data_IF_835840459046
#
_entry.id   IF_835840459046
#
_cell.length_a   1.000
_cell.length_b   1.000
_cell.length_c   1.000
_cell.angle_alpha   90.00
_cell.angle_beta   90.00
_cell.angle_gamma   90.00
#
_symmetry.space_group_name_H-M   'P 1'
#
loop_
_entity.id
_entity.type
_entity.pdbx_description
1 polymer ?
#
# COMPACT_ATOMS: atom_id res chain seq x y z
N UNK A 1 7.97 36.22 46.48
CA UNK A 1 7.53 35.05 45.55
C UNK A 1 5.96 35.26 45.08
N UNK A 2 5.26 35.79 43.78
CA UNK A 2 4.82 35.88 43.48
C UNK A 2 4.91 35.39 41.63
N UNK A 3 6.17 34.91 40.80
CA UNK A 3 6.48 34.93 39.84
C UNK A 3 6.41 33.97 39.52
N UNK A 4 6.32 32.57 40.10
CA UNK A 4 6.53 31.19 39.65
C UNK A 4 5.19 30.39 39.89
N UNK A 5 3.97 30.63 39.88
CA UNK A 5 2.91 30.31 39.57
C UNK A 5 2.21 30.56 38.60
N UNK A 6 2.94 31.43 37.51
CA UNK A 6 2.42 32.19 36.17
C UNK A 6 3.02 30.85 35.04
N UNK A 7 4.32 30.23 35.36
CA UNK A 7 4.65 29.50 34.34
C UNK A 7 4.06 28.04 34.52
N UNK A 8 4.05 27.56 35.17
CA UNK A 8 2.47 26.41 35.54
C UNK A 8 1.69 26.32 34.75
N UNK A 9 1.05 27.88 34.30
CA UNK A 9 0.01 27.73 33.33
C UNK A 9 0.01 27.10 32.16
N UNK A 10 1.29 27.42 31.54
CA UNK A 10 1.90 27.42 30.18
C UNK A 10 2.02 25.75 29.96
N UNK A 11 2.70 25.27 30.70
CA UNK A 11 3.65 23.69 30.36
C UNK A 11 2.21 23.01 30.26
N UNK A 12 1.12 23.52 30.79
CA UNK A 12 0.08 21.54 30.17
C UNK A 12 -0.93 22.43 29.09
N UNK A 13 -0.59 22.72 28.04
CA UNK A 13 -1.04 23.05 26.31
C UNK A 13 -0.35 22.48 25.52
N UNK A 14 1.06 21.76 26.02
CA UNK A 14 1.83 21.25 24.98
C UNK A 14 1.53 19.39 25.02
N UNK A 15 0.61 19.18 25.33
CA UNK A 15 0.04 17.88 25.09
C UNK A 15 -0.63 18.02 23.87
N UNK A 16 -0.16 18.51 22.46
CA UNK A 16 -1.21 18.50 21.07
C UNK A 16 -1.85 17.09 21.30
N UNK A 17 -2.88 17.22 21.72
CA UNK A 17 -4.36 16.64 21.12
C UNK A 17 -3.71 15.41 19.93
N UNK A 18 -3.30 14.64 19.51
CA UNK A 18 -3.33 13.55 18.20
C UNK A 18 -4.45 13.86 17.60
N UNK A 19 -4.27 15.03 16.75
CA UNK A 19 -5.50 14.86 15.60
C UNK A 19 -5.63 13.65 14.97
N UNK A 20 -6.34 12.52 15.30
CA UNK A 20 -6.40 11.14 14.58
C UNK A 20 -7.35 11.81 13.79
N UNK A 21 -6.66 12.09 12.39
CA UNK A 21 -7.37 12.11 11.21
C UNK A 21 -8.86 11.70 10.83
N UNK A 22 -9.91 12.24 10.82
CA UNK A 22 -11.25 11.69 10.69
C UNK A 22 -11.18 9.91 10.50
N UNK A 23 -11.18 9.36 10.98
CA UNK A 23 -11.49 7.70 10.60
C UNK A 23 -13.31 7.78 10.80
N UNK A 24 -13.69 7.88 9.42
CA UNK A 24 -15.06 7.79 9.62
C UNK A 24 -15.39 6.19 9.98
N UNK A 25 -15.85 6.32 11.13
CA UNK A 25 -17.06 5.59 11.91
C UNK A 25 -17.80 4.91 11.41
N UNK A 26 -18.39 5.59 10.67
CA UNK A 26 -19.75 5.30 9.74
C UNK A 26 -19.20 4.20 8.48
N UNK A 27 -18.39 4.55 8.01
CA UNK A 27 -18.25 3.65 6.98
C UNK A 27 -18.11 2.54 7.70
N UNK A 28 -16.93 2.47 8.69
CA UNK A 28 -16.36 1.15 9.10
C UNK A 28 -17.38 0.29 9.69
N UNK A 29 -17.86 1.11 10.40
CA UNK A 29 -19.21 -0.03 11.03
C UNK A 29 -20.32 -0.17 9.56
N UNK A 30 -20.51 0.48 8.63
CA UNK A 30 -20.91 -0.08 7.34
C UNK A 30 -20.61 -1.39 6.93
N UNK A 31 -19.34 -1.31 6.59
CA UNK A 31 -18.44 -2.11 6.32
C UNK A 31 -17.79 -3.68 6.79
N UNK A 32 -18.46 -3.54 8.33
CA UNK A 32 -18.56 -4.41 9.18
C UNK A 32 -19.73 -5.58 9.02
N UNK A 33 -20.92 -4.34 8.73
CA UNK A 33 -22.25 -5.12 8.88
C UNK A 33 -22.39 -5.41 7.79
N UNK A 34 -21.76 -5.40 6.74
CA UNK A 34 -22.21 -5.77 5.37
C UNK A 34 -21.55 -7.14 5.53
N UNK A 35 -20.19 -7.97 6.57
CA UNK A 35 -19.72 -8.98 6.64
C UNK A 35 -20.23 -10.06 7.90
N UNK A 36 -20.98 -9.54 9.05
CA UNK A 36 -21.45 -10.08 9.80
C UNK A 36 -22.72 -10.46 9.56
N UNK A 37 -23.42 -11.98 9.51
CA UNK A 37 -24.18 -12.42 9.77
C UNK A 37 -25.08 -12.61 11.07
N UNK A 38 -26.27 -11.38 11.32
CA UNK A 38 -26.79 -10.93 12.29
C UNK A 38 -27.49 -12.41 12.42
N UNK A 39 -28.48 -13.18 11.57
CA UNK A 39 -29.20 -14.48 11.94
C UNK A 39 -28.96 -15.57 12.47
N UNK A 40 -27.27 -15.24 12.77
CA UNK A 40 -26.32 -16.60 13.71
C UNK A 40 -26.04 -16.10 15.10
N UNK A 41 -26.32 -16.55 15.82
CA UNK A 41 -26.35 -16.03 17.07
C UNK A 41 -24.84 -16.13 17.69
N UNK A 42 -24.01 -15.18 17.82
CA UNK A 42 -22.72 -15.04 18.20
C UNK A 42 -21.58 -16.14 19.20
N UNK A 43 -22.42 -16.41 20.26
CA UNK A 43 -22.42 -17.19 21.31
C UNK A 43 -22.37 -18.94 21.02
N UNK A 44 -23.00 -19.06 19.92
CA UNK A 44 -23.59 -20.43 19.24
C UNK A 44 -22.64 -20.70 18.34
N UNK A 45 -22.39 -19.86 17.18
CA UNK A 45 -21.24 -20.04 16.23
C UNK A 45 -20.78 -18.67 15.80
N UNK A 46 -19.80 -18.57 16.57
CA UNK A 46 -19.16 -16.67 16.59
C UNK A 46 -18.45 -16.62 14.55
N UNK A 47 -17.62 -17.63 14.39
CA UNK A 47 -17.31 -18.29 13.11
C UNK A 47 -18.25 -17.83 11.99
N UNK A 48 -19.18 -18.27 12.18
CA UNK A 48 -20.98 -17.76 11.14
C UNK A 48 -21.15 -16.55 11.53
N UNK A 49 -21.12 -16.21 12.67
CA UNK A 49 -21.53 -14.56 13.02
C UNK A 49 -20.83 -13.73 11.93
N UNK A 50 -19.38 -14.41 12.34
CA UNK A 50 -18.62 -13.07 11.77
C UNK A 50 -18.06 -13.70 10.16
N UNK A 51 -18.15 -14.24 9.62
CA UNK A 51 -17.34 -15.01 8.14
C UNK A 51 -18.82 -15.62 7.36
N UNK A 52 -20.37 -16.01 7.78
CA UNK A 52 -20.66 -16.59 7.08
C UNK A 52 -21.46 -15.69 5.98
N UNK A 53 -21.84 -14.35 6.08
CA UNK A 53 -22.28 -13.74 4.90
C UNK A 53 -21.17 -13.34 3.95
N UNK A 54 -19.67 -12.69 4.71
CA UNK A 54 -18.53 -13.07 3.74
C UNK A 54 -18.71 -13.98 2.68
N UNK A 55 -18.37 -15.00 3.41
CA UNK A 55 -18.21 -16.46 2.48
C UNK A 55 -19.50 -16.35 1.53
N UNK A 56 -19.91 -16.65 1.54
CA UNK A 56 -21.46 -16.59 0.51
C UNK A 56 -21.24 -15.39 -0.89
N UNK A 57 -20.72 -14.14 -0.09
CA UNK A 57 -21.14 -12.95 -1.37
C UNK A 57 -19.59 -13.19 -1.88
N UNK A 58 -18.47 -13.60 -1.61
CA UNK A 58 -17.36 -13.86 -2.32
C UNK A 58 -17.32 -15.07 -2.87
N UNK A 59 -18.15 -15.57 -4.09
CA UNK A 59 -17.56 -16.75 -4.77
C UNK A 59 -16.62 -16.87 -5.60
N UNK A 60 -15.74 -17.98 -4.90
CA UNK A 60 -14.82 -18.07 -5.71
C UNK A 60 -14.91 -18.42 -7.28
N UNK A 61 -14.43 -18.13 -8.43
CA UNK A 61 -14.53 -18.71 -9.61
C UNK A 61 -13.79 -19.49 -9.71
N UNK A 62 -14.22 -20.46 -10.43
CA UNK A 62 -13.61 -21.87 -10.74
C UNK A 62 -12.17 -21.40 -11.00
N UNK A 63 -11.22 -22.35 -10.04
CA UNK A 63 -9.58 -21.74 -10.65
C UNK A 63 -9.28 -20.74 -9.59
N UNK A 64 -9.49 -20.29 -8.63
CA UNK A 64 -9.11 -19.61 -7.86
C UNK A 64 -8.98 -20.05 -6.18
N UNK A 65 -8.79 -20.35 -5.62
CA UNK A 65 -8.32 -20.99 -4.53
C UNK A 65 -8.25 -20.10 -3.04
N UNK A 66 -8.31 -18.70 -3.45
CA UNK A 66 -8.63 -17.71 -2.29
C UNK A 66 -9.12 -16.26 -2.92
N UNK A 67 -9.67 -15.77 -1.92
CA UNK A 67 -10.48 -14.23 -2.56
C UNK A 67 -9.33 -13.48 -1.57
N UNK A 68 -8.07 -13.01 -1.99
CA UNK A 68 -7.47 -12.06 -1.41
C UNK A 68 -8.21 -10.40 -1.73
N UNK A 69 -9.11 -10.17 -1.13
CA UNK A 69 -10.00 -9.06 -1.02
C UNK A 69 -8.77 -7.96 -1.68
N UNK A 70 -7.82 -7.66 -0.55
CA UNK A 70 -6.94 -6.52 -0.83
C UNK A 70 -5.89 -6.75 -2.10
N UNK A 71 -6.15 -7.48 -2.82
CA UNK A 71 -5.32 -8.00 -4.14
C UNK A 71 -5.84 -7.59 -5.31
N UNK A 72 -7.64 -7.60 -4.83
CA UNK A 72 -8.22 -7.72 -6.29
C UNK A 72 -8.30 -6.87 -6.92
N UNK A 73 -7.77 -5.67 -6.50
CA UNK A 73 -8.21 -4.49 -7.26
C UNK A 73 -6.97 -4.28 -8.08
N UNK A 74 -5.67 -4.92 -7.43
CA UNK A 74 -4.52 -5.11 -8.06
C UNK A 74 -4.27 -5.93 -9.31
N UNK A 75 -5.45 -7.10 -9.01
CA UNK A 75 -5.50 -8.05 -10.45
C UNK A 75 -6.58 -7.47 -11.70
N UNK A 76 -7.32 -6.64 -10.97
CA UNK A 76 -8.09 -6.34 -11.94
C UNK A 76 -7.46 -4.48 -12.71
N UNK A 77 -6.47 -3.90 -11.94
CA UNK A 77 -6.04 -3.33 -12.62
C UNK A 77 -5.02 -3.49 -13.77
N UNK A 78 -4.08 -4.93 -12.97
CA UNK A 78 -2.67 -6.09 -13.91
C UNK A 78 -3.83 -5.93 -14.98
N UNK A 79 -4.76 -6.71 -14.74
CA UNK A 79 -5.81 -7.26 -16.23
C UNK A 79 -6.01 -6.30 -17.30
N UNK A 80 -6.00 -4.62 -16.77
CA UNK A 80 -6.83 -3.95 -17.50
C UNK A 80 -5.34 -3.33 -17.73
N UNK A 81 -4.51 -3.18 -16.81
CA UNK A 81 -3.12 -2.49 -17.60
C UNK A 81 -2.45 -3.52 -18.53
N UNK A 82 -1.78 -4.48 -18.52
CA UNK A 82 -0.96 -5.63 -19.05
C UNK A 82 -2.22 -5.69 -20.49
N UNK A 83 -3.00 -6.94 -20.25
CA UNK A 83 -3.82 -7.29 -21.17
C UNK A 83 -4.85 -6.30 -21.80
N UNK A 84 -5.30 -5.42 -21.52
CA UNK A 84 -6.10 -4.82 -22.26
C UNK A 84 -5.42 -3.41 -22.93
N UNK A 85 -5.15 -2.59 -21.84
CA UNK A 85 -4.19 -1.26 -22.20
C UNK A 85 -3.14 -1.60 -23.44
N UNK A 86 -2.33 -2.79 -22.73
CA UNK A 86 -1.03 -2.78 -23.59
C UNK A 86 -0.86 -3.73 -24.70
N UNK A 87 -1.85 -4.82 -24.71
CA UNK A 87 -2.06 -5.89 -25.44
C UNK A 87 -2.59 -5.48 -26.75
N UNK A 88 -3.77 -4.19 -26.64
CA UNK A 88 -4.10 -3.65 -27.42
C UNK A 88 -5.58 -3.81 -27.80
N UNK A 89 -6.10 -4.47 -26.63
CA UNK A 89 -7.77 -4.40 -26.41
C UNK A 89 -8.53 -3.49 -26.33
N UNK A 90 -7.80 -2.77 -25.68
CA UNK A 90 -8.12 -1.11 -25.10
C UNK A 90 -7.46 -0.01 -25.57
N UNK A 91 -7.77 1.36 -26.29
CA UNK A 91 -6.68 2.53 -26.27
C UNK A 91 -6.12 2.81 -25.03
N UNK A 92 -5.22 3.45 -25.15
CA UNK A 92 -4.08 4.07 -24.47
C UNK A 92 -4.57 6.35 -24.61
N UNK A 93 -4.75 5.66 -23.03
CA UNK A 93 -5.28 6.96 -22.75
C UNK A 93 -4.36 8.54 -22.69
N UNK A 94 -3.39 8.15 -22.10
CA UNK A 94 -2.11 8.83 -21.92
C UNK A 94 -0.79 8.43 -22.72
N UNK A 95 0.08 9.37 -22.49
CA UNK A 95 0.83 9.87 -23.38
C UNK A 95 2.15 8.56 -23.29
N UNK A 96 2.03 8.44 -21.63
CA UNK A 96 2.92 7.10 -20.90
C UNK A 96 2.61 6.06 -21.47
N UNK A 97 1.17 5.95 -21.43
CA UNK A 97 0.81 4.21 -21.57
C UNK A 97 0.78 4.08 -23.21
N UNK A 98 0.86 5.26 -24.32
CA UNK A 98 0.92 5.23 -25.82
C UNK A 98 2.51 4.37 -25.89
N UNK A 99 3.55 5.27 -25.03
CA UNK A 99 5.21 5.29 -25.34
C UNK A 99 5.07 3.84 -24.85
N UNK A 100 5.04 3.21 -23.89
CA UNK A 100 4.97 1.80 -23.19
C UNK A 100 4.30 1.01 -24.09
N UNK A 101 2.72 1.10 -24.55
CA UNK A 101 2.51 0.36 -25.86
C UNK A 101 3.32 0.10 -26.64
N UNK A 102 3.56 1.53 -27.31
CA UNK A 102 4.79 1.30 -28.70
C UNK A 102 5.58 0.10 -28.22
N UNK A 103 6.61 0.66 -27.23
CA UNK A 103 7.55 -0.46 -27.13
C UNK A 103 7.58 -2.27 -26.74
N UNK A 104 6.56 -2.67 -25.75
CA UNK A 104 6.51 -3.49 -25.70
C UNK A 104 5.66 -4.18 -27.40
N UNK A 105 4.85 -3.23 -27.92
CA UNK A 105 4.57 -3.74 -29.47
C UNK A 105 5.61 -4.30 -30.17
N UNK A 106 6.40 -3.22 -30.78
CA UNK A 106 7.49 -3.43 -31.23
C UNK A 106 8.46 -4.21 -30.92
N UNK A 107 8.59 -4.83 -29.41
CA UNK A 107 9.67 -5.80 -28.59
C UNK A 107 8.64 -6.91 -29.33
N UNK A 108 7.60 -6.92 -29.22
CA UNK A 108 6.85 -8.18 -29.18
C UNK A 108 6.91 -8.62 -30.68
N UNK A 109 7.01 -8.04 -31.68
CA UNK A 109 7.09 -8.04 -33.27
C UNK A 109 7.81 -8.65 -33.71
N UNK A 110 9.11 -8.02 -32.90
CA UNK A 110 11.08 -8.20 -33.16
C UNK A 110 10.93 -9.61 -33.03
N UNK A 111 10.35 -9.72 -31.18
CA UNK A 111 10.61 -11.37 -30.91
C UNK A 111 10.12 -12.16 -31.64
N UNK A 112 8.72 -11.94 -32.01
CA UNK A 112 7.81 -13.09 -32.82
C UNK A 112 8.37 -13.32 -34.05
N UNK A 113 9.12 -12.09 -34.57
CA UNK A 113 9.80 -12.68 -36.19
C UNK A 113 10.79 -12.94 -36.15
N UNK A 114 11.62 -12.98 -35.13
CA UNK A 114 12.88 -13.87 -35.10
C UNK A 114 12.89 -15.29 -34.09
N UNK A 115 11.69 -15.68 -33.61
CA UNK A 115 11.13 -16.70 -33.28
C UNK A 115 9.84 -17.52 -33.56
N UNK A 116 9.65 -17.41 -35.22
CA UNK A 116 7.88 -17.68 -35.46
C UNK A 116 7.54 -18.92 -35.75
N UNK A 117 8.89 -19.91 -35.60
CA UNK A 117 8.61 -21.50 -36.05
C UNK A 117 8.48 -21.86 -34.46
N UNK A 118 8.56 -21.48 -33.71
CA UNK A 118 8.60 -21.77 -32.59
C UNK A 118 7.96 -21.57 -30.74
N UNK A 119 7.45 -20.39 -31.42
CA UNK A 119 6.53 -19.20 -30.37
C UNK A 119 4.96 -18.55 -30.62
N UNK A 120 3.99 -18.37 -30.53
CA UNK A 120 3.36 -17.71 -31.08
C UNK A 120 3.53 -16.20 -30.27
N UNK A 121 2.29 -15.29 -31.26
CA UNK A 121 2.21 -13.99 -30.65
C UNK A 121 2.20 -13.78 -29.33
N UNK A 122 0.92 -14.63 -28.60
CA UNK A 122 1.14 -14.36 -26.85
C UNK A 122 1.84 -14.68 -26.08
N UNK A 123 2.78 -15.77 -26.24
CA UNK A 123 4.29 -15.88 -25.62
C UNK A 123 5.22 -15.04 -26.30
N UNK A 124 5.24 -14.41 -27.36
CA UNK A 124 6.09 -13.33 -27.79
C UNK A 124 6.11 -11.99 -27.05
N UNK A 125 4.56 -12.04 -26.39
CA UNK A 125 4.36 -11.56 -25.74
C UNK A 125 4.50 -10.97 -24.43
N UNK A 126 4.65 -12.47 -23.62
CA UNK A 126 4.87 -12.30 -22.30
C UNK A 126 6.48 -12.62 -22.18
N UNK A 127 7.06 -12.86 -23.18
CA UNK A 127 8.73 -12.94 -23.25
C UNK A 127 9.29 -11.55 -23.11
N UNK A 128 8.52 -10.34 -23.74
CA UNK A 128 8.35 -8.56 -23.82
C UNK A 128 8.40 -8.34 -22.30
N UNK A 129 7.14 -8.62 -22.00
CA UNK A 129 6.92 -8.09 -20.62
C UNK A 129 7.96 -8.34 -19.46
N UNK A 130 8.49 -9.86 -19.48
CA UNK A 130 8.96 -10.25 -18.92
C UNK A 130 10.17 -9.31 -18.90
N UNK A 131 10.88 -9.40 -19.73
CA UNK A 131 12.22 -8.79 -20.53
C UNK A 131 12.16 -6.98 -19.93
N UNK A 132 11.05 -6.01 -20.33
CA UNK A 132 10.47 -5.03 -19.62
C UNK A 132 10.00 -5.07 -18.21
N UNK A 133 9.70 -6.03 -17.78
CA UNK A 133 9.19 -6.01 -16.44
C UNK A 133 9.21 -5.19 -15.04
N UNK A 134 10.90 -4.86 -14.92
CA UNK A 134 11.09 -3.64 -13.99
C UNK A 134 10.16 -2.28 -14.52
N UNK A 135 10.51 -2.19 -15.89
CA UNK A 135 10.35 -0.65 -16.42
C UNK A 135 8.25 -0.51 -16.34
N UNK A 136 8.40 -1.33 -16.91
CA UNK A 136 6.35 -1.45 -16.89
C UNK A 136 5.90 -1.49 -15.44
N UNK A 137 6.28 -2.28 -14.46
CA UNK A 137 6.11 -2.48 -13.13
C UNK A 137 6.23 -0.78 -12.36
N UNK A 138 7.51 -0.04 -12.75
CA UNK A 138 7.45 1.07 -12.57
C UNK A 138 6.11 2.39 -13.16
N UNK A 139 5.85 1.84 -14.42
CA UNK A 139 4.97 2.73 -15.21
C UNK A 139 3.40 2.33 -14.19
N UNK A 140 3.34 1.44 -14.10
CA UNK A 140 1.95 0.21 -13.76
C UNK A 140 1.47 0.79 -12.02
N UNK A 141 3.00 0.66 -11.07
CA UNK A 141 2.51 1.13 -10.12
C UNK A 141 2.32 2.48 -9.44
N UNK A 142 2.97 3.51 -10.43
CA UNK A 142 2.55 4.86 -10.46
C UNK A 142 1.29 5.22 -10.97
N UNK A 143 1.07 4.72 -12.39
CA UNK A 143 -0.27 4.79 -12.56
C UNK A 143 -1.08 4.77 -11.83
N UNK A 144 -1.14 3.36 -11.30
CA UNK A 144 -1.87 2.96 -10.28
C UNK A 144 -2.41 3.91 -8.60
N UNK A 145 -1.15 4.24 -8.30
CA UNK A 145 -1.18 4.79 -7.31
C UNK A 145 -1.87 6.34 -7.49
N UNK A 146 -1.50 7.00 -8.42
CA UNK A 146 -1.93 8.23 -9.01
C UNK A 146 -3.70 7.68 -9.32
N UNK A 147 -3.83 6.81 -10.18
CA UNK A 147 -5.27 6.65 -10.31
C UNK A 147 -5.88 6.22 -8.69
N UNK A 148 -5.40 5.62 -7.72
CA UNK A 148 -6.32 5.15 -6.76
C UNK A 148 -6.59 6.15 -5.59
N UNK A 149 -4.98 6.87 -5.32
CA UNK A 149 -4.93 8.03 -4.46
C UNK A 149 -4.62 9.64 -4.96
N UNK A 150 -4.00 9.86 -6.44
CA UNK A 150 -3.91 10.98 -6.91
C UNK A 150 -2.90 11.41 -5.80
N UNK A 151 -2.47 12.26 -6.95
CA UNK A 151 -0.63 13.03 -7.15
C UNK A 151 -0.52 13.63 -5.78
N UNK A 152 -1.31 14.44 -5.14
CA UNK A 152 -1.64 15.20 -3.94
C UNK A 152 -1.22 14.43 -2.60
N UNK A 153 -2.31 12.97 -2.93
CA UNK A 153 -2.56 12.43 -1.41
C UNK A 153 -1.86 11.72 -1.36
N UNK A 154 -0.45 10.92 -2.35
CA UNK A 154 0.83 10.42 -2.13
C UNK A 154 1.62 10.85 -1.41
N UNK A 155 1.63 12.43 -2.00
CA UNK A 155 2.67 13.49 -1.29
C UNK A 155 2.54 13.78 0.05
N UNK A 156 1.21 13.41 0.79
CA UNK A 156 1.13 13.89 1.61
C UNK A 156 0.79 12.42 3.09
N UNK A 157 0.46 11.00 2.15
CA UNK A 157 1.10 10.20 2.99
C UNK A 157 2.30 9.68 2.63
N UNK A 158 3.15 10.00 2.09
CA UNK A 158 4.63 10.30 2.14
C UNK A 158 4.95 11.06 3.49
N UNK A 159 4.46 12.13 3.22
CA UNK A 159 4.66 13.16 4.41
C UNK A 159 4.50 12.41 5.91
N UNK A 160 3.30 11.96 6.20
CA UNK A 160 2.77 11.51 7.48
C UNK A 160 3.50 9.96 7.61
N UNK A 161 4.21 9.22 6.65
CA UNK A 161 4.46 7.88 6.82
C UNK A 161 6.27 8.64 7.38
N UNK A 162 6.42 9.80 6.85
CA UNK A 162 7.76 10.07 7.57
C UNK A 162 7.69 11.27 8.60
N UNK A 163 6.95 11.28 9.16
CA UNK A 163 6.52 11.81 10.49
C UNK A 163 6.04 11.11 11.34
N UNK A 164 5.06 9.52 11.14
CA UNK A 164 4.92 8.33 11.89
C UNK A 164 6.79 7.63 12.39
N UNK A 165 7.28 7.81 11.37
CA UNK A 165 8.96 7.10 11.67
C UNK A 165 9.65 7.81 12.75
N UNK A 166 9.76 9.46 12.89
CA UNK A 166 10.17 10.18 13.34
C UNK A 166 9.60 10.05 14.83
N UNK A 167 8.78 9.90 14.84
CA UNK A 167 7.76 9.63 16.06
C UNK A 167 8.39 8.32 16.60
N UNK A 168 8.36 7.22 16.17
CA UNK A 168 8.92 5.59 16.19
C UNK A 168 10.22 6.07 17.05
N UNK A 169 10.59 6.46 16.01
CA UNK A 169 12.71 6.75 16.38
C UNK A 169 12.58 7.60 17.90
N UNK A 170 11.51 8.86 18.00
CA UNK A 170 11.37 9.71 19.70
C UNK A 170 11.23 8.35 20.86
N UNK A 171 10.02 8.32 20.63
CA UNK A 171 9.57 6.86 21.43
C UNK A 171 10.62 5.67 22.26
N UNK A 172 11.28 5.12 20.58
CA UNK A 172 12.18 4.71 20.89
C UNK A 172 13.40 5.15 21.96
N UNK A 173 14.01 6.54 21.56
CA UNK A 173 15.39 7.34 22.26
C UNK A 173 14.11 7.29 24.00
N UNK A 174 13.16 7.45 24.04
CA UNK A 174 12.62 7.56 25.53
C UNK A 174 12.97 6.40 25.99
N UNK A 175 12.23 5.26 25.50
CA UNK A 175 11.93 4.14 26.02
C UNK A 175 13.52 3.33 26.34
N UNK A 176 14.63 3.94 25.42
CA UNK A 176 15.98 2.95 25.94
C UNK A 176 16.42 4.45 27.19
N UNK A 177 15.89 5.67 27.61
CA UNK A 177 16.42 6.25 28.23
C UNK A 177 15.93 5.37 29.84
N UNK A 178 14.83 5.26 29.76
CA UNK A 178 14.31 4.59 31.21
C UNK A 178 15.01 3.41 31.09
N UNK A 179 15.52 2.82 30.68
CA UNK A 179 15.84 1.28 31.21
C UNK A 179 17.02 1.60 31.83
N UNK A 180 17.39 0.94 32.98
CA UNK A 180 18.10 0.86 34.01
C UNK A 180 19.42 -0.34 33.77
N UNK A 181 19.17 -0.94 33.01
CA UNK A 181 19.87 -2.12 32.32
C UNK A 181 20.58 -2.03 31.53
N UNK A 182 20.32 -0.84 30.88
CA UNK A 182 20.85 -0.06 29.60
C UNK A 182 22.26 0.80 29.74
N UNK A 183 23.22 0.05 30.09
CA UNK A 183 24.36 1.10 30.46
C UNK A 183 24.69 2.35 29.40
N UNK A 184 25.34 3.61 29.78
CA UNK A 184 25.46 4.97 29.34
C UNK A 184 26.28 4.61 27.88
N UNK A 185 27.11 4.39 28.01
CA UNK A 185 28.12 3.90 26.68
C UNK A 185 27.09 3.29 25.60
N UNK A 186 26.24 2.13 26.40
CA UNK A 186 25.51 1.95 25.37
C UNK A 186 24.22 2.42 25.14
N UNK A 187 23.48 3.27 25.59
CA UNK A 187 22.76 4.51 25.53
C UNK A 187 22.93 5.29 24.42
N UNK A 188 24.48 5.81 24.30
CA UNK A 188 24.78 6.69 23.49
C UNK A 188 24.68 6.05 22.14
N UNK A 189 25.83 5.10 22.04
CA UNK A 189 25.40 4.34 20.84
C UNK A 189 23.91 3.83 20.07
N UNK A 190 22.79 3.58 20.85
CA UNK A 190 21.87 3.03 20.58
C UNK A 190 21.60 4.67 19.82
N UNK A 191 21.74 6.00 20.75
CA UNK A 191 20.84 6.81 20.09
C UNK A 191 21.64 7.69 18.96
N UNK A 192 23.05 7.47 18.66
CA UNK A 192 23.51 7.18 16.90
C UNK A 192 23.07 6.87 16.35
N UNK A 193 22.99 5.34 16.47
CA UNK A 193 22.10 4.84 15.53
C UNK A 193 21.17 5.03 15.14
N UNK A 194 19.83 5.33 16.22
CA UNK A 194 18.83 6.06 16.39
C UNK A 194 18.58 7.22 15.27
N UNK A 195 19.49 7.89 15.69
CA UNK A 195 19.56 9.38 14.84
C UNK A 195 19.83 9.37 13.35
N UNK A 196 20.68 8.35 13.11
CA UNK A 196 21.38 8.02 11.53
C UNK A 196 20.29 7.08 10.90
N UNK A 197 19.31 6.97 11.37
CA UNK A 197 18.50 5.33 10.18
C UNK A 197 17.50 7.21 9.85
N UNK A 198 17.43 6.12 8.26
CA UNK A 198 16.59 7.23 7.29
C UNK A 198 15.56 6.08 6.96
N UNK A 199 14.43 6.75 6.38
CA UNK A 199 12.97 6.01 5.70
C UNK A 199 13.50 6.17 4.42
N UNK A 200 13.53 5.08 3.55
CA UNK A 200 13.12 5.44 2.55
C UNK A 200 11.61 4.29 1.79
N UNK A 201 10.82 5.29 1.03
CA UNK A 201 9.71 4.70 1.28
C UNK A 201 9.74 4.64 -0.13
N UNK A 202 9.84 3.23 -0.82
CA UNK A 202 9.66 2.65 -2.26
C UNK A 202 8.51 2.08 -2.70
N UNK A 203 7.97 2.36 -3.82
CA UNK A 203 6.42 1.65 -4.13
C UNK A 203 6.32 0.48 -4.96
N UNK A 204 7.41 -0.20 -4.83
CA UNK A 204 8.21 -0.98 -5.74
C UNK A 204 7.23 -2.17 -6.20
#
# INVERSE_FOLDING_TARGET
>A
MNNLIILLSIVTQIYGSIHISNINYSLASELLFETVDKTIRPCENFYQFTCNKWIRNEILKPGVDRVFRNTRAHFEFYDEFFYKILHGKKEAETEATKIIKFIVRRCTTEYYIQNIENINIDAAYQQCLDKYELFASYAFHTTILNCIFGYEKILQLNSTIHEMFEMLKNEFKLLVREKDWVDLESRRRINEKIKDMDLEVTYD
#
